data_IF_980919941790
#
_entry.id   IF_980919941790
#
_cell.length_a   1.000
_cell.length_b   1.000
_cell.length_c   1.000
_cell.angle_alpha   90.00
_cell.angle_beta   90.00
_cell.angle_gamma   90.00
#
_symmetry.space_group_name_H-M   'P 1'
#
loop_
_entity.id
_entity.type
_entity.pdbx_description
1 polymer ?
#
# COMPACT_ATOMS: atom_id res chain seq x y z
N UNK A 1 3.78 -16.07 24.70
CA UNK A 1 3.78 -14.69 24.84
C UNK A 1 4.68 -14.43 23.72
N UNK A 2 4.33 -14.00 22.54
CA UNK A 2 5.30 -13.65 21.08
C UNK A 2 6.00 -11.99 21.12
N UNK A 3 6.67 -11.71 20.80
CA UNK A 3 7.47 -11.02 20.72
C UNK A 3 7.55 -10.43 19.19
N UNK A 4 7.19 -9.40 18.66
CA UNK A 4 7.20 -8.71 17.33
C UNK A 4 8.08 -7.38 17.19
N UNK A 5 8.89 -7.58 16.46
CA UNK A 5 9.69 -6.72 15.90
C UNK A 5 9.32 -5.68 15.06
N UNK A 6 8.80 -4.21 15.48
CA UNK A 6 8.70 -3.71 14.51
C UNK A 6 10.18 -2.67 13.53
N UNK A 7 9.29 -1.99 12.79
CA UNK A 7 10.46 -1.69 11.83
C UNK A 7 10.94 -0.31 12.37
N UNK A 8 10.72 0.38 13.32
CA UNK A 8 11.46 1.50 14.30
C UNK A 8 12.27 0.78 15.29
N UNK A 9 12.58 -0.38 15.49
CA UNK A 9 13.05 -1.32 16.06
C UNK A 9 12.81 -1.48 17.47
N UNK A 10 11.51 -0.92 17.79
CA UNK A 10 10.41 -1.32 18.92
C UNK A 10 10.17 -2.69 18.85
N UNK A 11 9.42 -2.93 19.97
CA UNK A 11 9.22 -4.51 20.25
C UNK A 11 7.88 -4.31 20.80
N UNK A 12 6.74 -5.08 20.30
CA UNK A 12 5.22 -5.26 20.37
C UNK A 12 4.99 -6.71 21.32
N UNK A 13 4.48 -6.96 21.81
CA UNK A 13 4.04 -8.52 22.65
C UNK A 13 2.64 -8.72 22.44
N UNK A 14 1.88 -9.91 22.28
CA UNK A 14 0.69 -10.05 22.23
C UNK A 14 0.09 -9.55 23.55
N UNK A 15 0.22 -8.96 24.63
CA UNK A 15 -0.48 -8.09 25.70
C UNK A 15 -0.59 -6.83 24.79
N UNK A 16 0.29 -6.67 24.48
CA UNK A 16 0.72 -4.96 23.89
C UNK A 16 -0.87 -4.50 23.11
N UNK A 17 -0.89 -5.83 22.08
CA UNK A 17 -1.78 -5.69 20.90
C UNK A 17 -2.91 -6.09 21.67
N UNK A 18 -3.48 -6.80 22.25
CA UNK A 18 -4.57 -7.39 23.24
C UNK A 18 -5.64 -5.86 23.56
N UNK A 19 -4.34 -4.98 24.54
CA UNK A 19 -4.78 -3.91 25.18
C UNK A 19 -5.10 -2.43 24.11
N UNK A 20 -4.12 -2.48 23.40
CA UNK A 20 -3.87 -1.27 22.31
C UNK A 20 -5.64 -1.13 21.61
N UNK A 21 -6.12 -2.79 21.39
CA UNK A 21 -7.24 -2.98 20.41
C UNK A 21 -8.10 -2.93 21.76
N UNK A 22 -8.73 -3.41 22.52
CA UNK A 22 -9.21 -2.77 23.92
C UNK A 22 -9.93 -1.17 23.57
N UNK A 23 -8.26 -0.37 24.00
CA UNK A 23 -8.40 0.75 23.85
C UNK A 23 -9.13 1.46 22.24
N UNK A 24 -9.06 0.92 21.35
CA UNK A 24 -9.51 1.33 20.42
C UNK A 24 -10.74 1.38 20.29
N UNK A 25 -11.15 0.11 20.62
CA UNK A 25 -12.36 -0.08 20.67
C UNK A 25 -13.13 0.86 21.91
N UNK A 26 -12.68 1.07 22.46
CA UNK A 26 -13.45 2.17 23.56
C UNK A 26 -13.42 3.56 23.04
N UNK A 27 -13.04 4.01 22.08
CA UNK A 27 -12.22 5.35 21.94
C UNK A 27 -11.22 5.66 23.04
N UNK A 28 -10.64 5.03 23.61
CA UNK A 28 -9.60 5.79 24.52
C UNK A 28 -8.20 5.65 23.89
N UNK A 29 -8.00 5.52 22.89
CA UNK A 29 -6.75 5.14 22.73
C UNK A 29 -5.75 5.70 22.05
N UNK A 30 -4.78 6.47 22.14
CA UNK A 30 -3.93 7.90 22.23
C UNK A 30 -2.97 7.20 20.66
N UNK A 31 -2.47 6.71 20.27
CA UNK A 31 -1.48 6.43 19.35
C UNK A 31 -2.10 7.08 18.09
N UNK A 32 -1.07 6.98 17.02
CA UNK A 32 -1.08 7.17 15.54
C UNK A 32 -1.49 6.36 14.94
N UNK A 33 -2.55 6.38 14.15
CA UNK A 33 -2.89 5.36 13.11
C UNK A 33 -2.36 6.21 11.28
N UNK A 34 -1.01 5.55 10.80
CA UNK A 34 -0.88 5.74 10.02
C UNK A 34 -1.53 4.75 8.74
N UNK A 35 -2.26 5.44 7.89
CA UNK A 35 -2.60 5.50 6.94
C UNK A 35 -1.89 4.12 5.64
N UNK A 36 -1.67 2.90 5.79
CA UNK A 36 -1.04 2.05 4.84
C UNK A 36 -1.71 1.76 3.84
N UNK A 37 -1.26 2.42 2.43
CA UNK A 37 -1.72 2.44 0.96
C UNK A 37 -1.24 0.47 0.63
N UNK A 38 -2.26 -0.17 1.27
CA UNK A 38 -2.04 -1.45 0.75
C UNK A 38 -2.30 -1.51 -1.00
N UNK A 39 -1.37 -1.54 -1.71
CA UNK A 39 -1.62 -1.75 -3.43
C UNK A 39 -3.13 -2.70 -3.33
N UNK A 40 -4.12 -2.11 -4.44
CA UNK A 40 -4.97 -2.87 -4.68
C UNK A 40 -4.51 -4.26 -4.85
N UNK A 41 -5.10 -5.37 -4.89
CA UNK A 41 -4.62 -6.73 -4.54
C UNK A 41 -5.07 -6.74 -6.19
N UNK A 42 -5.03 -8.05 -6.42
CA UNK A 42 -4.42 -8.74 -7.95
C UNK A 42 -5.50 -7.93 -9.28
N UNK A 43 -4.56 -7.20 -9.76
CA UNK A 43 -5.19 -6.69 -11.09
C UNK A 43 -5.93 -7.53 -11.67
N UNK A 44 -5.99 -9.05 -11.98
CA UNK A 44 -6.77 -9.90 -13.18
C UNK A 44 -6.58 -11.37 -12.41
N UNK A 45 -7.75 -11.81 -13.29
CA UNK A 45 -7.91 -13.51 -12.99
C UNK A 45 -6.69 -14.41 -13.80
N UNK A 46 -6.15 -13.61 -14.51
CA UNK A 46 -5.01 -14.21 -15.32
C UNK A 46 -3.42 -13.82 -14.97
N UNK A 47 -2.16 -14.69 -15.12
CA UNK A 47 -0.85 -14.50 -14.81
C UNK A 47 -0.96 -13.15 -15.32
N UNK A 48 -0.04 -11.98 -14.74
CA UNK A 48 0.13 -10.96 -15.30
C UNK A 48 1.62 -10.60 -15.84
N UNK A 49 1.73 -10.64 -17.09
CA UNK A 49 3.19 -10.57 -17.82
C UNK A 49 3.73 -9.15 -17.16
N UNK A 50 5.13 -8.77 -16.73
CA UNK A 50 6.00 -7.98 -16.85
C UNK A 50 6.58 -7.45 -18.14
N UNK A 51 5.82 -6.17 -18.61
CA UNK A 51 6.30 -5.55 -19.99
C UNK A 51 7.12 -3.96 -19.92
N UNK A 52 8.46 -3.89 -20.14
CA UNK A 52 9.22 -3.60 -19.97
C UNK A 52 9.25 -2.09 -21.60
N UNK A 53 9.09 -0.62 -20.62
CA UNK A 53 8.62 0.44 -21.79
C UNK A 53 9.64 1.48 -21.26
N UNK A 54 9.79 2.03 -22.38
CA UNK A 54 10.62 3.40 -22.33
C UNK A 54 9.77 4.40 -22.55
N UNK A 55 10.07 5.61 -21.28
CA UNK A 55 9.25 6.75 -21.39
C UNK A 55 9.82 7.88 -21.07
N UNK A 56 9.87 9.36 -22.01
CA UNK A 56 10.35 10.03 -21.81
C UNK A 56 10.16 10.74 -20.30
N UNK A 57 11.34 11.19 -19.17
CA UNK A 57 11.41 11.69 -18.19
C UNK A 57 10.20 12.27 -18.09
N UNK A 58 10.43 13.45 -18.35
CA UNK A 58 8.95 14.60 -18.70
C UNK A 58 7.67 13.72 -18.56
N UNK A 59 7.44 12.80 -19.18
CA UNK A 59 5.89 12.00 -19.12
C UNK A 59 6.00 11.37 -18.01
N UNK A 60 7.15 10.87 -17.27
CA UNK A 60 6.45 10.06 -15.76
C UNK A 60 6.53 10.84 -14.82
N UNK A 61 7.59 12.13 -15.05
CA UNK A 61 6.81 13.23 -13.88
C UNK A 61 5.47 13.70 -14.30
N UNK A 62 4.90 13.60 -15.38
CA UNK A 62 3.59 13.99 -15.31
C UNK A 62 3.00 12.90 -15.60
N UNK A 63 2.90 11.29 -15.71
CA UNK A 63 1.94 10.44 -14.83
C UNK A 63 1.84 10.58 -13.55
N UNK A 64 3.28 11.02 -12.36
CA UNK A 64 3.45 10.49 -11.09
C UNK A 64 2.43 11.80 -10.21
N UNK A 65 2.04 13.51 -11.21
CA UNK A 65 1.49 14.55 -10.60
C UNK A 65 -0.20 13.69 -10.63
N UNK A 66 -0.29 12.94 -11.55
CA UNK A 66 -2.14 12.72 -11.75
C UNK A 66 -2.56 11.19 -10.80
N UNK A 67 -1.60 10.45 -11.07
CA UNK A 67 -1.29 9.04 -10.22
C UNK A 67 -0.57 8.59 -8.82
N UNK A 68 -1.03 8.18 -7.85
CA UNK A 68 -0.23 7.75 -7.10
C UNK A 68 0.22 6.19 -7.73
N UNK A 69 -0.54 5.30 -8.84
CA UNK A 69 -0.34 4.21 -8.91
C UNK A 69 0.36 4.43 -10.38
N UNK A 70 1.43 4.20 -11.65
CA UNK A 70 1.82 4.55 -12.82
C UNK A 70 1.48 3.83 -13.47
N UNK A 71 1.23 2.29 -13.00
CA UNK A 71 0.74 0.77 -13.39
C UNK A 71 -0.55 0.87 -14.22
N UNK A 72 -1.15 1.46 -13.05
CA UNK A 72 -2.83 1.02 -13.38
C UNK A 72 -3.64 2.41 -14.40
N UNK A 73 -2.40 3.91 -13.86
CA UNK A 73 -2.57 4.44 -15.29
C UNK A 73 -2.04 4.20 -16.66
N UNK A 74 -1.16 3.37 -17.10
CA UNK A 74 -0.59 2.72 -18.06
C UNK A 74 -1.45 1.63 -18.76
N UNK A 75 -2.31 0.71 -17.69
CA UNK A 75 -3.18 0.17 -18.21
C UNK A 75 -4.54 0.29 -18.44
N UNK A 76 -5.31 1.08 -17.99
CA UNK A 76 -6.21 2.24 -18.66
C UNK A 76 -6.25 2.53 -19.54
N UNK A 77 -4.74 3.66 -20.16
CA UNK A 77 -4.58 4.04 -21.41
C UNK A 77 -4.62 3.20 -22.25
N UNK A 78 -4.13 1.82 -22.06
CA UNK A 78 -4.21 0.66 -22.88
C UNK A 78 -4.89 -0.29 -23.04
N UNK A 79 -5.56 -0.70 -22.27
CA UNK A 79 -6.96 -0.87 -22.19
C UNK A 79 -7.79 -0.91 -23.23
N UNK A 80 -8.31 -0.07 -23.67
CA UNK A 80 -9.13 0.86 -24.67
C UNK A 80 -8.71 0.55 -26.38
N UNK A 81 -7.35 0.11 -26.46
CA UNK A 81 -6.90 -0.20 -27.62
C UNK A 81 -6.68 -1.65 -28.11
N UNK A 82 -6.75 -1.99 -27.38
CA UNK A 82 -7.03 -3.44 -26.87
C UNK A 82 -8.62 -4.11 -27.22
#
# INVERSE_FOLDING_TARGET
MTEYKLADGSVLTDEDIERESVEFEQETWTGRLERIHVRPGVVADEPLVAVTVRFPASMVVAIDRKTGDRSDFIRRAVFPAL
#
